data_IF_459959498710
#
_entry.id   IF_459959498710
#
_cell.length_a   1.000
_cell.length_b   1.000
_cell.length_c   1.000
_cell.angle_alpha   90.00
_cell.angle_beta   90.00
_cell.angle_gamma   90.00
#
_symmetry.space_group_name_H-M   'P 1'
#
loop_
_entity.id
_entity.type
_entity.pdbx_description
1 polymer ?
#
# COMPACT_ATOMS: atom_id res chain seq x y z
N UNK A 1 -5.33 21.18 24.44
CA UNK A 1 -4.22 20.86 23.56
C UNK A 1 -4.08 18.90 23.52
N UNK A 2 -3.73 18.34 22.64
CA UNK A 2 -3.61 16.79 22.62
C UNK A 2 -4.85 16.18 22.60
N UNK A 3 -5.47 16.37 20.91
CA UNK A 3 -5.89 14.74 20.64
C UNK A 3 -6.49 14.98 19.07
N UNK A 4 -5.94 14.94 18.45
CA UNK A 4 -5.98 14.44 17.15
C UNK A 4 -5.18 13.08 16.75
N UNK A 5 -6.78 12.20 16.94
CA UNK A 5 -6.35 10.66 16.88
C UNK A 5 -6.73 9.60 15.64
N UNK A 6 -5.73 9.19 14.66
CA UNK A 6 -6.22 8.03 13.78
C UNK A 6 -6.94 8.31 12.91
N UNK A 7 -6.61 9.01 12.04
CA UNK A 7 -7.31 8.63 10.57
C UNK A 7 -5.68 9.33 9.58
N UNK A 8 -5.26 8.08 9.18
CA UNK A 8 -4.73 8.41 8.03
C UNK A 8 -3.91 7.29 7.72
N UNK A 9 -4.57 5.93 7.22
CA UNK A 9 -3.53 5.18 6.04
C UNK A 9 -4.35 5.56 4.80
N UNK A 10 -5.42 6.63 4.25
CA UNK A 10 -5.70 7.34 3.20
C UNK A 10 -4.77 7.73 2.49
N UNK A 11 -3.76 7.62 1.54
CA UNK A 11 -3.43 6.30 1.15
C UNK A 11 -4.72 5.43 0.71
N UNK A 12 -4.89 4.80 1.97
CA UNK A 12 -6.09 3.79 2.55
C UNK A 12 -6.33 4.02 3.80
N UNK A 13 -7.75 4.72 4.31
CA UNK A 13 -7.94 4.62 5.66
C UNK A 13 -8.72 5.90 6.11
N UNK A 14 -9.56 6.45 5.49
CA UNK A 14 -10.66 7.20 6.19
C UNK A 14 -11.87 6.52 6.12
N UNK A 15 -11.91 5.05 6.59
CA UNK A 15 -13.35 4.03 6.88
C UNK A 15 -13.14 3.95 8.71
N UNK A 16 -13.64 4.11 9.18
CA UNK A 16 -13.73 3.67 10.49
C UNK A 16 -14.31 4.54 11.88
N UNK A 17 -15.60 5.01 11.13
CA UNK A 17 -16.67 5.19 12.42
C UNK A 17 -18.37 5.95 11.35
N UNK A 18 -19.17 5.25 11.01
CA UNK A 18 -20.32 4.84 9.97
C UNK A 18 -20.60 3.50 9.31
N UNK A 19 -20.72 2.70 9.65
CA UNK A 19 -21.57 1.20 8.76
C UNK A 19 -21.65 0.65 10.49
N UNK A 20 -22.53 0.95 10.86
CA UNK A 20 -24.05 0.04 11.43
C UNK A 20 -24.32 -0.93 10.41
N UNK A 21 -25.06 -1.72 10.63
CA UNK A 21 -25.30 -3.03 9.03
C UNK A 21 -25.84 -2.28 7.82
N UNK A 22 -25.50 -1.91 6.90
CA UNK A 22 -26.50 -1.49 5.68
C UNK A 22 -26.89 -2.57 4.95
N UNK A 23 -27.61 -3.87 5.71
CA UNK A 23 -28.74 -4.79 5.54
C UNK A 23 -29.44 -4.37 6.53
N UNK A 24 -30.25 -3.39 6.71
CA UNK A 24 -31.59 -2.79 7.22
C UNK A 24 -32.33 -1.51 6.58
N UNK A 25 -32.97 -2.17 5.71
CA UNK A 25 -33.67 -0.73 4.83
C UNK A 25 -35.03 -2.36 4.88
N UNK A 26 -35.63 -1.73 5.43
CA UNK A 26 -37.35 -2.53 5.70
C UNK A 26 -37.99 -3.01 4.18
N UNK A 27 -37.85 -4.38 3.93
CA UNK A 27 -38.52 -5.03 3.38
C UNK A 27 -40.36 -4.78 4.34
N UNK A 28 -40.99 -4.34 3.69
CA UNK A 28 -42.34 -3.85 3.80
C UNK A 28 -42.89 -5.73 4.18
N UNK A 29 -43.83 -6.31 4.76
CA UNK A 29 -44.06 -7.60 5.17
C UNK A 29 -45.02 -8.26 4.38
N UNK A 30 -44.70 -9.00 3.02
CA UNK A 30 -45.25 -9.84 2.39
C UNK A 30 -45.02 -11.47 3.15
N UNK A 31 -46.45 -12.06 3.57
CA UNK A 31 -46.01 -12.82 4.38
C UNK A 31 -45.52 -14.30 2.91
N UNK A 32 -45.44 -15.30 3.91
CA UNK A 32 -45.09 -16.60 3.39
C UNK A 32 -43.42 -17.29 2.73
N UNK A 33 -43.08 -17.58 3.71
CA UNK A 33 -42.28 -18.66 2.59
C UNK A 33 -40.24 -18.81 3.53
N UNK A 34 -40.63 -19.83 4.62
CA UNK A 34 -39.43 -20.18 4.46
C UNK A 34 -38.06 -19.63 5.15
N UNK A 35 -37.93 -19.78 6.39
CA UNK A 35 -36.68 -18.96 6.91
C UNK A 35 -35.75 -20.37 6.46
N UNK A 36 -34.74 -20.04 5.76
CA UNK A 36 -33.44 -20.66 5.45
C UNK A 36 -32.15 -19.42 6.35
N UNK A 37 -31.56 -20.16 7.83
CA UNK A 37 -30.60 -19.49 8.54
C UNK A 37 -29.81 -18.62 7.83
N UNK A 38 -29.51 -17.12 8.21
CA UNK A 38 -28.57 -16.83 7.96
C UNK A 38 -26.99 -17.09 8.59
N UNK A 39 -26.35 -17.50 7.86
CA UNK A 39 -24.57 -17.61 8.33
C UNK A 39 -24.35 -16.54 8.50
N UNK A 40 -24.93 -16.23 9.46
CA UNK A 40 -23.39 -14.96 10.41
C UNK A 40 -22.57 -15.90 10.87
N UNK A 41 -21.15 -16.52 10.62
CA UNK A 41 -19.98 -17.25 11.19
C UNK A 41 -18.89 -17.62 10.50
N UNK A 42 -19.38 -17.58 9.28
CA UNK A 42 -17.88 -18.12 8.34
C UNK A 42 -17.05 -16.61 7.83
N UNK A 43 -15.66 -16.94 7.64
CA UNK A 43 -14.73 -15.69 6.80
C UNK A 43 -15.11 -15.94 5.60
N UNK A 44 -14.81 -14.65 4.85
CA UNK A 44 -15.30 -13.78 3.93
C UNK A 44 -14.74 -14.83 2.56
N UNK A 45 -13.40 -15.61 2.95
CA UNK A 45 -12.76 -16.43 2.25
C UNK A 45 -12.48 -17.50 2.42
N UNK A 46 -13.21 -17.95 3.18
CA UNK A 46 -13.23 -19.54 3.70
C UNK A 46 -13.51 -20.56 2.67
N UNK A 47 -13.30 -21.50 2.19
CA UNK A 47 -13.50 -22.25 1.01
C UNK A 47 -12.64 -22.20 0.01
N UNK A 48 -12.03 -20.46 -0.56
CA UNK A 48 -11.60 -20.35 -1.54
C UNK A 48 -10.71 -21.13 -1.80
N UNK A 49 -10.04 -21.39 -3.02
CA UNK A 49 -9.56 -21.87 -3.79
C UNK A 49 -8.50 -20.26 -3.62
N UNK A 50 -6.93 -20.46 -3.93
CA UNK A 50 -6.03 -19.36 -4.78
C UNK A 50 -6.29 -18.69 -5.61
N UNK A 51 -6.94 -19.36 -6.49
CA UNK A 51 -7.24 -18.78 -8.16
C UNK A 51 -8.81 -17.94 -7.57
N UNK A 52 -9.17 -18.69 -7.00
CA UNK A 52 -11.05 -17.58 -6.34
C UNK A 52 -10.47 -16.30 -5.94
N UNK A 53 -9.77 -16.26 -4.57
CA UNK A 53 -8.98 -15.52 -3.85
C UNK A 53 -8.61 -14.14 -4.36
N UNK A 54 -7.34 -14.87 -5.41
CA UNK A 54 -6.71 -13.50 -6.47
C UNK A 54 -7.97 -12.88 -7.72
N UNK A 55 -8.93 -13.97 -7.57
CA UNK A 55 -10.19 -13.44 -8.73
C UNK A 55 -11.32 -12.44 -7.68
N UNK A 56 -11.35 -12.53 -6.40
CA UNK A 56 -12.02 -11.92 -5.15
C UNK A 56 -11.22 -10.77 -5.52
N UNK A 57 -10.32 -10.35 -4.94
CA UNK A 57 -9.72 -9.07 -4.92
C UNK A 57 -9.55 -8.44 -6.05
N UNK A 58 -9.46 -9.39 -7.15
CA UNK A 58 -9.69 -8.56 -8.68
C UNK A 58 -10.98 -8.02 -9.06
N UNK A 59 -11.93 -8.65 -8.66
CA UNK A 59 -13.54 -7.92 -8.80
C UNK A 59 -13.65 -6.93 -7.54
N UNK A 60 -13.63 -6.91 -6.24
CA UNK A 60 -13.94 -6.10 -5.52
C UNK A 60 -13.11 -4.92 -5.81
N UNK A 61 -11.64 -4.85 -6.26
CA UNK A 61 -11.22 -3.85 -6.17
C UNK A 61 -11.60 -2.85 -7.46
N UNK A 62 -12.51 -3.20 -8.55
CA UNK A 62 -13.02 -2.88 -9.44
C UNK A 62 -14.31 -2.39 -9.02
N UNK A 63 -15.11 -2.74 -8.07
CA UNK A 63 -16.20 -2.67 -7.65
C UNK A 63 -16.76 -0.99 -7.97
N UNK A 64 -17.54 -0.45 -8.41
CA UNK A 64 -17.75 0.70 -8.00
C UNK A 64 -18.28 1.87 -6.67
N UNK A 65 -18.76 0.49 -6.33
CA UNK A 65 -18.83 0.56 -4.96
C UNK A 65 -17.50 1.61 -3.91
N UNK A 66 -16.60 0.75 -4.38
CA UNK A 66 -15.39 0.70 -3.70
C UNK A 66 -14.98 1.77 -4.40
N UNK A 67 -15.04 2.07 -5.57
CA UNK A 67 -14.47 3.70 -6.19
C UNK A 67 -14.96 4.81 -5.84
N UNK A 68 -16.64 4.78 -5.38
CA UNK A 68 -16.80 5.65 -4.76
C UNK A 68 -16.23 6.37 -3.22
N UNK A 69 -15.96 5.33 -2.58
CA UNK A 69 -15.12 5.34 -1.57
C UNK A 69 -14.13 5.49 -1.36
N UNK A 70 -12.90 5.85 -2.88
CA UNK A 70 -11.49 5.99 -2.74
C UNK A 70 -11.44 7.07 -3.51
N UNK A 71 -12.01 7.50 -4.89
CA UNK A 71 -11.46 8.10 -5.55
C UNK A 71 -11.69 9.54 -4.71
N UNK A 72 -12.40 9.95 -3.95
CA UNK A 72 -12.21 11.53 -3.26
C UNK A 72 -10.99 11.14 -2.65
N UNK A 73 -10.94 10.10 -1.64
CA UNK A 73 -9.52 10.15 -1.22
C UNK A 73 -8.29 10.37 -1.88
N UNK A 74 -8.20 9.82 -3.29
CA UNK A 74 -7.06 9.97 -4.42
C UNK A 74 -7.07 11.31 -4.90
N UNK A 75 -7.74 12.46 -5.04
CA UNK A 75 -8.70 13.33 -5.64
C UNK A 75 -7.59 14.44 -4.65
N UNK A 76 -8.23 14.03 -3.43
CA UNK A 76 -7.86 14.76 -2.07
C UNK A 76 -6.13 14.85 -2.11
N UNK A 77 -5.48 13.62 -2.04
CA UNK A 77 -4.32 13.35 -2.01
C UNK A 77 -3.42 13.71 -3.06
N UNK A 78 -3.74 14.38 -4.51
CA UNK A 78 -3.43 14.29 -5.69
C UNK A 78 -3.89 16.12 -6.01
N UNK A 79 -4.62 16.33 -4.96
CA UNK A 79 -4.75 18.04 -5.09
C UNK A 79 -3.26 18.68 -5.34
N UNK A 80 -3.46 19.55 -6.35
CA UNK A 80 -2.15 20.52 -6.84
C UNK A 80 -1.97 21.42 -5.85
N UNK A 81 -1.05 21.50 -5.37
CA UNK A 81 -0.62 22.71 -4.59
C UNK A 81 0.63 23.61 -5.88
N UNK A 82 1.51 24.24 -5.16
CA UNK A 82 2.36 25.24 -5.87
C UNK A 82 3.36 24.47 -6.81
N UNK A 83 3.51 25.31 -8.17
CA UNK A 83 4.45 25.14 -9.20
C UNK A 83 5.50 25.38 -8.90
N UNK A 84 6.22 24.65 -8.61
CA UNK A 84 7.89 24.59 -8.66
C UNK A 84 8.71 24.32 -9.70
N UNK A 85 9.54 25.77 -9.98
CA UNK A 85 10.07 25.67 -11.33
C UNK A 85 11.42 24.47 -11.27
N UNK A 86 11.95 24.24 -12.03
CA UNK A 86 12.72 23.05 -12.12
C UNK A 86 13.18 21.97 -11.23
N UNK A 87 11.63 21.73 -10.85
CA UNK A 87 11.81 20.71 -9.83
C UNK A 87 11.82 19.12 -9.92
N UNK A 88 12.32 19.19 -11.46
CA UNK A 88 13.51 17.71 -11.40
C UNK A 88 14.58 18.01 -11.05
N UNK A 89 14.65 19.04 -10.53
CA UNK A 89 16.48 19.35 -10.50
C UNK A 89 16.68 19.42 -8.64
N UNK A 90 15.43 19.62 -8.26
CA UNK A 90 15.41 19.68 -6.68
C UNK A 90 15.67 18.32 -6.00
N UNK A 91 15.81 18.02 -4.52
CA UNK A 91 16.60 16.62 -3.84
C UNK A 91 17.95 16.65 -4.50
N UNK A 92 18.73 15.50 -3.85
CA UNK A 92 19.49 14.47 -4.33
C UNK A 92 19.30 13.31 -5.18
N UNK A 93 20.35 12.81 -5.74
CA UNK A 93 20.50 11.68 -6.61
C UNK A 93 20.55 10.18 -5.29
N UNK A 94 18.82 10.11 -4.92
CA UNK A 94 19.06 8.98 -4.20
C UNK A 94 19.71 7.96 -4.45
N UNK A 95 19.85 7.62 -5.80
CA UNK A 95 20.42 6.09 -6.04
C UNK A 95 21.75 6.31 -6.14
N UNK A 96 22.48 7.40 -6.18
CA UNK A 96 23.99 7.12 -6.29
C UNK A 96 24.00 7.68 -4.91
N UNK A 97 23.02 7.97 -3.82
CA UNK A 97 23.35 8.10 -2.63
C UNK A 97 23.78 6.68 -1.60
N UNK A 98 22.70 6.06 -1.92
CA UNK A 98 22.42 4.42 -1.41
C UNK A 98 23.51 3.50 -2.11
N UNK A 99 23.77 3.64 -3.40
CA UNK A 99 24.63 3.30 -3.98
C UNK A 99 26.03 3.32 -3.71
N UNK A 100 26.55 4.34 -3.39
CA UNK A 100 27.88 4.83 -2.74
C UNK A 100 28.05 3.85 -1.11
N UNK A 101 26.93 3.23 -0.74
CA UNK A 101 27.46 2.60 0.34
C UNK A 101 27.55 1.09 0.43
N UNK A 102 28.16 0.31 0.99
CA UNK A 102 28.63 -1.17 1.03
C UNK A 102 27.43 -1.98 0.56
N UNK A 103 27.59 -2.57 -0.17
CA UNK A 103 26.94 -3.72 -0.93
C UNK A 103 26.05 -2.62 -2.31
N UNK A 104 26.14 -1.48 -2.07
CA UNK A 104 26.16 -0.66 -3.75
C UNK A 104 24.24 -0.54 -3.37
N UNK A 105 23.25 -0.29 -4.68
CA UNK A 105 22.04 -0.08 -4.55
C UNK A 105 20.94 -1.30 -4.14
N UNK A 106 21.40 -2.79 -4.28
CA UNK A 106 20.94 -3.88 -4.31
C UNK A 106 20.96 -4.20 -2.64
N UNK A 107 22.10 -3.84 -2.38
CA UNK A 107 22.42 -4.39 -0.89
C UNK A 107 21.91 -3.24 0.32
N UNK A 108 21.10 -2.08 0.10
CA UNK A 108 20.37 -1.29 0.62
C UNK A 108 19.36 -0.96 -0.02
N UNK A 109 18.32 -0.44 0.91
CA UNK A 109 16.77 -0.24 1.16
C UNK A 109 16.60 1.09 2.02
N UNK A 110 15.46 1.67 1.77
CA UNK A 110 15.07 2.84 2.63
C UNK A 110 14.06 2.29 3.15
N UNK A 111 13.71 2.22 4.88
CA UNK A 111 13.33 1.67 5.82
C UNK A 111 12.27 3.61 6.38
N UNK A 112 10.90 3.14 6.22
CA UNK A 112 10.38 4.79 6.69
C UNK A 112 10.39 3.99 8.32
N UNK A 113 10.28 5.05 8.78
CA UNK A 113 10.83 5.00 10.88
C UNK A 113 9.70 5.03 11.30
N UNK A 114 8.99 6.30 10.86
CA UNK A 114 8.10 7.32 11.76
C UNK A 114 6.84 7.01 11.48
N UNK A 115 6.71 5.94 10.79
CA UNK A 115 5.04 5.86 10.28
C UNK A 115 4.05 4.70 11.02
N UNK A 116 3.10 5.22 11.13
CA UNK A 116 2.21 4.26 11.88
C UNK A 116 1.97 3.40 10.98
N UNK A 117 2.52 3.01 9.58
CA UNK A 117 2.41 2.04 8.75
C UNK A 117 3.98 1.03 8.59
N UNK A 118 4.44 0.58 8.97
CA UNK A 118 5.96 0.09 8.82
C UNK A 118 6.32 -0.17 6.88
N UNK A 119 7.21 0.43 6.78
CA UNK A 119 7.42 0.56 5.43
C UNK A 119 8.85 0.22 4.63
N UNK A 120 8.83 -0.54 3.63
CA UNK A 120 10.41 -0.76 3.03
C UNK A 120 10.59 -0.73 1.66
N UNK A 121 11.54 0.40 1.21
CA UNK A 121 11.34 0.17 -0.41
C UNK A 121 12.56 -0.04 -0.81
N UNK A 122 13.16 -0.64 -2.07
CA UNK A 122 13.97 -1.25 -2.51
C UNK A 122 14.06 -0.57 -4.05
N UNK A 123 14.65 0.52 -4.10
CA UNK A 123 14.96 1.16 -5.60
C UNK A 123 16.41 0.41 -6.99
N UNK A 124 16.55 -0.37 -6.13
CA UNK A 124 16.71 -1.66 -7.21
C UNK A 124 15.68 -2.53 -7.85
N UNK A 125 14.54 -2.85 -7.33
CA UNK A 125 13.68 -3.74 -7.79
C UNK A 125 13.67 -5.03 -7.56
N UNK A 126 15.24 -5.57 -6.95
CA UNK A 126 16.07 -7.10 -7.24
C UNK A 126 15.32 -7.60 -5.70
N UNK A 127 14.55 -7.06 -4.73
CA UNK A 127 14.58 -7.55 -3.48
C UNK A 127 13.59 -8.82 -2.95
N UNK A 128 14.25 -10.04 -2.92
CA UNK A 128 13.26 -10.94 -2.20
C UNK A 128 13.74 -11.19 -1.07
N UNK A 129 12.48 -10.85 -0.29
CA UNK A 129 12.66 -11.56 1.17
C UNK A 129 12.02 -12.96 1.50
N UNK A 130 12.81 -13.73 2.19
CA UNK A 130 12.72 -15.08 2.65
C UNK A 130 11.39 -14.98 3.79
N UNK A 131 10.79 -15.64 3.52
CA UNK A 131 9.46 -15.46 4.64
C UNK A 131 8.90 -16.82 4.50
N UNK A 132 9.55 -17.51 5.18
CA UNK A 132 9.17 -18.94 5.58
C UNK A 132 8.05 -19.21 6.72
N UNK A 133 6.66 -19.85 6.97
CA UNK A 133 5.55 -19.33 7.34
C UNK A 133 4.74 -18.55 6.90
N UNK A 134 4.88 -18.08 5.71
CA UNK A 134 3.80 -17.12 5.08
C UNK A 134 3.23 -17.47 4.05
N UNK A 135 2.10 -17.69 3.83
CA UNK A 135 1.28 -17.66 2.70
C UNK A 135 2.12 -16.46 1.59
N UNK A 136 1.58 -16.91 0.53
CA UNK A 136 2.11 -15.78 -0.75
C UNK A 136 0.85 -15.51 -1.61
N UNK A 137 0.57 -14.31 -2.14
CA UNK A 137 -0.81 -14.69 -3.16
C UNK A 137 -0.21 -13.21 -4.16
N UNK A 138 -0.27 -13.69 -5.46
CA UNK A 138 0.04 -13.01 -6.26
C UNK A 138 -1.64 -12.40 -6.67
N UNK A 139 -1.26 -10.89 -6.78
CA UNK A 139 -2.84 -10.42 -6.81
C UNK A 139 -3.02 -9.01 -8.42
N UNK A 140 -1.75 -8.74 -8.57
CA UNK A 140 -1.60 -8.00 -9.64
C UNK A 140 0.02 -8.92 -10.17
N UNK A 141 -0.05 -9.01 -11.69
CA UNK A 141 1.16 -9.59 -12.66
C UNK A 141 2.11 -8.16 -12.51
N UNK A 142 3.10 -8.66 -12.18
CA UNK A 142 4.51 -7.43 -12.64
C UNK A 142 4.26 -6.56 -13.54
N UNK A 143 4.63 -5.38 -13.70
CA UNK A 143 4.65 -4.76 -14.76
C UNK A 143 5.36 -4.94 -15.98
N UNK A 144 4.86 -5.13 -17.28
CA UNK A 144 5.75 -5.03 -18.62
C UNK A 144 7.23 -5.03 -18.66
N UNK A 145 8.00 -6.08 -19.04
CA UNK A 145 9.66 -4.80 -18.90
C UNK A 145 10.43 -5.10 -17.72
N UNK A 146 9.48 -5.54 -16.68
CA UNK A 146 9.77 -6.12 -14.89
C UNK A 146 10.26 -4.30 -14.74
N UNK A 147 10.10 -4.87 -12.74
CA UNK A 147 9.76 -3.58 -12.08
C UNK A 147 11.68 -3.23 -11.46
N UNK A 148 11.82 -1.77 -11.74
CA UNK A 148 13.16 -1.70 -11.00
C UNK A 148 12.70 -0.76 -9.66
N UNK A 149 11.42 -0.74 -8.87
CA UNK A 149 11.32 -0.67 -7.29
C UNK A 149 10.50 -1.91 -7.04
N UNK A 150 10.75 -1.89 -5.86
CA UNK A 150 9.48 -2.77 -5.16
C UNK A 150 9.89 -1.91 -3.50
N UNK A 151 8.45 -1.80 -3.17
CA UNK A 151 8.35 -1.89 -1.86
C UNK A 151 7.75 -2.53 -0.90
N UNK A 152 7.37 -2.95 0.23
CA UNK A 152 6.80 -3.86 1.31
C UNK A 152 6.31 -2.77 2.76
N UNK A 153 4.91 -2.93 2.48
CA UNK A 153 3.90 -2.57 3.74
C UNK A 153 3.36 -3.29 4.33
N UNK A 154 2.72 -2.81 6.12
CA UNK A 154 2.26 -3.52 6.34
C UNK A 154 0.95 -2.66 7.36
N UNK A 155 -0.10 -3.27 6.93
CA UNK A 155 -1.62 -2.26 7.99
C UNK A 155 -2.24 -2.65 8.49
N UNK A 156 -2.28 -4.15 8.67
CA UNK A 156 -2.58 -4.86 9.66
C UNK A 156 -1.64 -6.26 9.57
N UNK A 157 -2.09 -6.97 11.15
CA UNK A 157 -0.85 -7.91 11.78
C UNK A 157 -0.58 -8.75 10.85
N UNK A 158 0.13 -8.87 10.90
CA UNK A 158 1.25 -10.56 10.41
C UNK A 158 0.82 -10.34 8.48
N UNK A 159 0.76 -8.91 8.06
CA UNK A 159 0.11 -8.83 6.87
C UNK A 159 1.08 -8.06 6.14
N UNK A 160 1.49 -8.46 5.06
CA UNK A 160 2.78 -7.35 4.23
C UNK A 160 1.83 -7.42 2.32
N UNK A 161 1.64 -5.95 2.20
CA UNK A 161 1.71 -5.89 0.56
C UNK A 161 2.88 -5.41 0.20
N UNK A 162 3.55 -6.34 -0.74
CA UNK A 162 4.37 -6.09 -1.98
C UNK A 162 4.13 -5.46 -3.12
N UNK A 163 4.64 -3.98 -3.30
CA UNK A 163 3.86 -3.70 -4.66
C UNK A 163 5.38 -3.30 -5.61
N UNK A 164 5.21 -3.77 -6.44
CA UNK A 164 6.24 -4.26 -8.02
C UNK A 164 5.66 -2.89 -8.98
N UNK A 165 6.95 -1.65 -8.60
CA UNK A 165 6.55 -0.75 -9.99
C UNK A 165 7.87 -0.12 -10.40
N UNK A 166 7.55 0.47 -11.60
CA UNK A 166 7.99 1.45 -12.80
C UNK A 166 8.46 2.44 -12.71
N UNK A 167 9.16 3.61 -12.84
CA UNK A 167 9.43 4.37 -12.78
C UNK A 167 10.60 4.87 -14.10
N UNK A 168 10.39 6.46 -14.10
CA UNK A 168 11.36 6.81 -15.24
C UNK A 168 12.04 8.15 -14.10
N UNK A 169 13.07 8.26 -14.71
CA UNK A 169 14.06 9.42 -14.25
C UNK A 169 13.36 10.77 -15.01
N UNK A 170 13.16 11.56 -14.43
CA UNK A 170 13.51 12.97 -14.68
C UNK A 170 14.38 13.62 -13.98
N UNK A 171 15.76 14.11 -14.33
CA UNK A 171 16.90 14.42 -12.86
C UNK A 171 16.83 13.82 -12.19
N UNK A 172 16.64 14.30 -11.08
CA UNK A 172 16.46 13.47 -9.19
C UNK A 172 14.94 13.26 -9.17
N UNK A 173 14.23 13.32 -9.92
CA UNK A 173 12.78 12.60 -9.66
C UNK A 173 12.86 11.29 -10.55
N UNK A 174 11.70 10.77 -9.66
CA UNK A 174 11.33 8.97 -10.11
C UNK A 174 9.87 9.42 -10.31
N UNK A 175 9.47 9.01 -11.32
CA UNK A 175 8.21 8.93 -12.04
C UNK A 175 7.53 7.94 -11.92
N UNK A 176 6.44 7.71 -11.94
CA UNK A 176 5.41 6.66 -11.54
C UNK A 176 4.31 6.57 -12.29
N UNK A 177 4.56 5.58 -13.11
CA UNK A 177 3.28 5.62 -13.86
C UNK A 177 3.22 3.91 -14.48
N UNK A 178 1.63 3.79 -14.46
CA UNK A 178 1.35 1.90 -15.13
C UNK A 178 0.87 1.31 -14.38
N UNK A 179 1.05 0.07 -14.43
CA UNK A 179 0.30 -0.72 -13.76
C UNK A 179 1.52 -0.87 -12.65
N UNK A 180 1.21 -1.37 -11.57
CA UNK A 180 1.51 -2.21 -10.20
C UNK A 180 1.63 -3.69 -10.35
N UNK A 181 2.97 -4.51 -10.04
CA UNK A 181 2.39 -5.59 -9.63
C UNK A 181 2.29 -5.57 -7.89
N UNK A 182 1.43 -6.61 -7.63
CA UNK A 182 1.30 -6.53 -6.56
C UNK A 182 0.95 -7.70 -5.66
N UNK A 183 1.85 -7.97 -4.52
CA UNK A 183 1.55 -9.60 -3.62
C UNK A 183 1.02 -9.33 -2.35
N UNK A 184 0.60 -10.15 -2.01
CA UNK A 184 0.10 -10.07 -0.31
C UNK A 184 1.20 -11.16 0.17
N UNK A 185 1.20 -10.95 1.29
CA UNK A 185 2.28 -12.12 2.12
C UNK A 185 1.41 -12.31 3.53
N UNK A 186 1.14 -13.52 4.25
CA UNK A 186 0.09 -13.37 5.36
C UNK A 186 1.57 -14.47 6.03
N UNK A 187 0.83 -14.36 7.01
CA UNK A 187 1.42 -15.19 8.43
C UNK A 187 0.26 -17.00 8.69
N UNK A 188 -0.92 -15.82 7.91
CA UNK A 188 -1.83 -16.93 8.36
C UNK A 188 -2.72 -17.62 6.67
N UNK A 189 -3.86 -18.44 6.58
CA UNK A 189 -4.39 -18.65 5.65
C UNK A 189 -5.16 -17.61 5.52
N UNK A 190 -5.01 -17.45 3.96
CA UNK A 190 -6.18 -16.07 3.74
C UNK A 190 -7.33 -16.26 3.72
N UNK A 191 -7.69 -17.43 3.92
CA UNK A 191 -9.35 -18.65 3.94
C UNK A 191 -9.86 -18.08 5.37
N UNK A 192 -8.65 -17.85 6.16
CA UNK A 192 -8.77 -17.88 7.54
C UNK A 192 -9.36 -16.35 8.13
N UNK A 193 -9.04 -15.35 7.06
CA UNK A 193 -9.09 -13.70 7.62
C UNK A 193 -10.71 -13.12 7.50
N UNK A 194 -10.32 -12.18 8.86
CA UNK A 194 -11.88 -11.78 9.22
C UNK A 194 -12.29 -10.60 8.31
N UNK A 195 -13.64 -10.11 8.37
CA UNK A 195 -14.45 -9.52 7.70
C UNK A 195 -13.36 -8.21 7.07
N UNK A 196 -12.54 -7.45 8.20
CA UNK A 196 -11.81 -6.21 8.39
C UNK A 196 -10.67 -6.41 7.77
N UNK A 197 -10.54 -7.52 7.94
CA UNK A 197 -8.71 -7.72 7.02
C UNK A 197 -8.55 -7.95 5.98
N UNK A 198 -10.07 -8.67 5.24
CA UNK A 198 -9.98 -9.14 3.77
C UNK A 198 -10.28 -8.09 3.09
N UNK A 199 -11.14 -7.05 3.80
CA UNK A 199 -12.06 -5.49 3.06
C UNK A 199 -10.86 -4.14 3.04
N UNK A 200 -9.97 -4.65 4.43
CA UNK A 200 -8.91 -3.61 4.02
C UNK A 200 -7.77 -3.95 2.95
N UNK A 201 -7.68 -4.85 2.80
CA UNK A 201 -6.64 -5.55 1.85
C UNK A 201 -7.06 -5.08 0.15
N UNK A 202 -8.61 -5.21 0.38
CA UNK A 202 -8.98 -5.05 -1.13
C UNK A 202 -8.80 -3.40 -1.59
N UNK A 203 -9.23 -2.83 -0.63
CA UNK A 203 -9.13 -1.71 -0.27
C UNK A 203 -7.77 -1.09 -0.70
N UNK A 204 -6.93 -1.29 0.15
CA UNK A 204 -5.29 -0.90 -0.60
C UNK A 204 -4.99 -1.38 -1.84
N UNK A 205 -4.97 -2.51 -2.22
CA UNK A 205 -5.32 -3.19 -3.69
C UNK A 205 -5.60 -2.23 -5.09
N UNK A 206 -7.18 -1.40 -4.48
CA UNK A 206 -7.85 -0.45 -5.11
C UNK A 206 -7.42 0.94 -5.25
N UNK A 207 -6.68 1.08 -4.11
CA UNK A 207 -5.81 2.82 -4.24
C UNK A 207 -4.33 2.27 -4.60
N UNK A 208 -3.85 1.37 -4.78
CA UNK A 208 -2.67 1.30 -5.63
C UNK A 208 -3.10 1.37 -6.77
N UNK A 209 -3.69 0.39 -7.29
CA UNK A 209 -4.47 0.58 -9.21
C UNK A 209 -4.66 1.95 -9.21
N UNK A 210 -5.67 2.59 -8.62
CA UNK A 210 -5.95 3.96 -8.96
C UNK A 210 -4.80 5.33 -8.91
N UNK A 211 -4.23 5.28 -7.78
CA UNK A 211 -3.07 5.87 -8.05
C UNK A 211 -1.80 5.50 -8.96
N UNK A 212 -1.53 3.75 -9.32
CA UNK A 212 -1.00 3.71 -10.43
C UNK A 212 -1.15 4.40 -11.84
N UNK A 213 -2.47 4.43 -12.38
CA UNK A 213 -3.35 4.71 -13.27
C UNK A 213 -3.08 6.38 -13.68
N UNK A 214 -2.48 6.75 -12.55
CA UNK A 214 -1.54 8.51 -12.63
C UNK A 214 -0.09 8.87 -12.52
N UNK A 215 0.14 9.75 -12.93
CA UNK A 215 1.33 9.54 -13.21
C UNK A 215 1.90 11.31 -11.89
N UNK A 216 2.48 10.57 -10.91
CA UNK A 216 3.32 11.58 -10.21
C UNK A 216 4.43 11.24 -9.94
N UNK A 217 5.44 11.92 -9.22
CA UNK A 217 6.79 11.71 -9.59
C UNK A 217 7.37 12.17 -8.07
N UNK A 218 8.08 11.73 -7.20
CA UNK A 218 8.87 11.92 -6.01
C UNK A 218 10.30 12.20 -6.41
N UNK A 219 10.64 12.90 -5.31
CA UNK A 219 11.62 13.56 -5.41
C UNK A 219 12.68 13.40 -3.60
N UNK A 220 13.75 12.87 -3.49
CA UNK A 220 14.05 12.57 -2.37
C UNK A 220 15.11 14.21 -1.72
N UNK A 221 14.82 14.39 -0.36
CA UNK A 221 15.85 15.62 -0.09
C UNK A 221 16.19 15.25 1.35
N UNK A 222 17.25 15.67 2.07
CA UNK A 222 18.35 15.13 3.37
C UNK A 222 17.97 16.07 3.87
N UNK A 223 17.37 15.11 4.59
CA UNK A 223 16.81 16.06 6.16
C UNK A 223 17.34 15.22 7.93
N UNK A 224 18.47 15.69 8.18
CA UNK A 224 19.21 15.48 9.09
C UNK A 224 19.93 13.58 8.45
N UNK A 225 20.23 12.81 9.15
CA UNK A 225 20.53 11.68 8.58
C UNK A 225 19.55 10.53 8.00
N UNK A 226 17.89 11.07 7.74
CA UNK A 226 17.19 10.52 6.54
C UNK A 226 17.16 11.17 5.56
N UNK A 227 15.64 10.92 4.97
CA UNK A 227 15.58 11.33 3.43
C UNK A 227 13.72 11.69 3.54
N UNK A 228 13.54 12.64 3.22
CA UNK A 228 12.17 13.04 2.91
C UNK A 228 11.89 13.23 1.68
N UNK A 229 10.74 12.45 1.75
CA UNK A 229 9.96 12.17 -0.58
C UNK A 229 9.38 13.98 -0.69
N UNK A 230 9.35 14.18 -1.56
CA UNK A 230 8.12 15.54 -2.09
C UNK A 230 7.63 14.90 -3.13
N UNK A 231 6.66 15.29 -3.52
CA UNK A 231 6.00 14.20 -4.25
C UNK A 231 5.38 15.66 -5.40
N UNK A 232 5.36 15.72 -6.62
CA UNK A 232 4.80 16.10 -8.25
C UNK A 232 4.06 15.56 -8.80
N UNK A 233 3.08 16.34 -9.47
CA UNK A 233 2.72 15.84 -10.84
C UNK A 233 3.73 16.60 -11.85
N UNK A 234 3.47 15.52 -13.11
CA UNK A 234 4.50 15.65 -13.61
C UNK A 234 4.72 17.20 -14.45
N UNK A 235 3.99 18.25 -14.30
CA UNK A 235 3.59 19.15 -14.97
C UNK A 235 4.48 20.60 -13.60
N UNK A 236 5.17 19.92 -12.66
CA UNK A 236 6.02 20.39 -11.45
C UNK A 236 5.12 21.12 -10.13
N UNK A 237 3.44 20.48 -10.87
CA UNK A 237 2.99 21.21 -9.19
C UNK A 237 3.02 20.28 -7.67
N UNK A 238 3.11 21.01 -6.90
CA UNK A 238 3.76 20.17 -5.51
C UNK A 238 2.00 19.34 -5.50
N UNK A 239 2.12 17.87 -4.67
CA UNK A 239 1.11 17.26 -3.57
C UNK A 239 1.06 17.26 -2.48
N UNK A 240 1.19 18.39 -1.88
CA UNK A 240 1.29 18.62 -0.32
C UNK A 240 0.55 17.75 0.55
N UNK A 241 -0.58 17.11 0.26
CA UNK A 241 -1.13 16.39 1.26
C UNK A 241 -0.48 14.66 0.97
N UNK A 242 -0.21 14.06 -0.06
CA UNK A 242 0.88 13.38 -0.24
C UNK A 242 2.88 13.77 0.54
N UNK A 243 2.81 14.63 0.67
CA UNK A 243 4.02 15.38 1.50
C UNK A 243 3.53 15.26 2.65
N UNK A 244 2.28 15.51 3.03
CA UNK A 244 2.15 15.23 4.70
C UNK A 244 2.36 14.28 5.29
N UNK A 245 1.76 13.23 4.29
CA UNK A 245 1.49 11.92 5.00
C UNK A 245 2.75 11.27 4.92
N UNK A 246 3.99 12.03 4.35
CA UNK A 246 5.61 11.26 4.26
C UNK A 246 6.36 10.95 5.55
N UNK A 247 6.84 10.23 5.50
CA UNK A 247 7.85 9.94 6.74
C UNK A 247 9.09 10.55 6.21
N UNK A 248 9.78 10.18 7.57
CA UNK A 248 11.62 10.15 7.00
C UNK A 248 11.84 8.42 7.12
N UNK A 249 12.89 8.65 5.65
CA UNK A 249 13.48 7.63 5.58
C UNK A 249 14.73 7.08 5.64
N UNK A 250 15.33 6.39 6.29
CA UNK A 250 16.58 5.90 6.46
C UNK A 250 17.24 4.80 5.67
N UNK A 251 18.39 4.73 5.98
CA UNK A 251 19.17 3.68 4.39
C UNK A 251 19.22 2.17 5.93
N UNK A 252 19.02 1.04 5.16
CA UNK A 252 18.87 -0.49 6.32
C UNK A 252 19.11 -1.14 5.48
N UNK A 253 19.97 -2.09 5.30
CA UNK A 253 20.74 -3.18 4.48
C UNK A 253 19.77 -3.99 4.56
N UNK A 254 19.91 -4.82 2.89
CA UNK A 254 18.96 -5.05 1.94
C UNK A 254 18.65 -7.02 2.92
N UNK A 255 19.68 -7.20 3.73
CA UNK A 255 20.16 -8.45 4.04
C UNK A 255 19.06 -8.58 5.42
N UNK A 256 18.58 -7.43 6.18
CA UNK A 256 17.55 -7.51 6.94
C UNK A 256 16.09 -7.41 6.82
N UNK A 257 15.78 -7.14 5.08
CA UNK A 257 14.52 -7.44 5.02
C UNK A 257 13.88 -8.13 5.60
N UNK A 258 14.60 -9.89 5.45
CA UNK A 258 13.44 -10.66 5.98
C UNK A 258 13.35 -10.72 7.33
N UNK A 259 13.75 -10.15 8.35
CA UNK A 259 13.96 -10.17 9.97
C UNK A 259 12.92 -9.26 10.13
N UNK A 260 13.13 -7.98 9.53
CA UNK A 260 12.08 -6.74 9.40
C UNK A 260 10.70 -7.39 9.48
N UNK A 261 10.05 -7.47 8.22
CA UNK A 261 9.02 -8.36 7.56
C UNK A 261 8.28 -9.48 8.74
N UNK A 262 9.39 -10.72 9.15
CA UNK A 262 8.97 -11.17 10.24
C UNK A 262 8.61 -10.28 11.34
N UNK A 263 9.70 -9.77 12.25
CA UNK A 263 9.77 -9.00 13.18
C UNK A 263 8.98 -8.10 13.86
N UNK A 264 8.53 -7.20 13.15
CA UNK A 264 8.01 -5.57 12.67
C UNK A 264 6.57 -6.00 12.99
N UNK A 265 5.56 -6.58 12.84
CA UNK A 265 4.51 -7.04 13.49
C UNK A 265 4.13 -8.28 14.08
N UNK A 266 4.16 -8.73 15.60
CA UNK A 266 3.33 -9.60 16.20
C UNK A 266 2.44 -10.17 15.61
N UNK A 267 2.09 -11.67 15.39
CA UNK A 267 1.00 -12.49 14.95
C UNK A 267 -0.25 -12.00 16.25
N UNK A 268 -1.15 -11.88 15.70
CA UNK A 268 -2.44 -11.58 16.04
C UNK A 268 -2.20 -13.02 17.80
N UNK A 269 -2.59 -12.38 19.06
CA UNK A 269 -2.31 -13.61 20.01
C UNK A 269 -3.34 -15.25 19.73
N UNK A 270 -3.04 -15.73 19.88
CA UNK A 270 -3.61 -17.51 19.73
C UNK A 270 -4.50 -16.83 21.13
N UNK A 271 -5.95 -16.76 21.13
CA UNK A 271 -6.35 -17.08 22.32
C UNK A 271 -6.34 -18.66 22.37
#
# INVERSE_FOLDING_TARGET
>A
MKTRKAWVIAGTLALGAGASPLFAQEAKPSADGNAAEATQGSPPLAGFSTEEIGAFFTLLSASAELDEIIAPIIDSLLEPGETVPDWQKSGIDIRAEIGAREGGLAGNLLHDLDGEVPSVTDLSGAAAPSLPGFTSLRVRAAPPGGANEKSFATFAPGIWLATESQHTRRGNAFCYKGLNGISIYSREPLTTWDEETTYLTAVMVATFDRIAAREFCVTYHREGDGFAARSFLPDGRRLPQMDAEGTLSRVMPAAELSAFIRDTVPAVPSE
#
